data_IF_439333902996
#
_entry.id   IF_439333902996
#
_cell.length_a   1.000
_cell.length_b   1.000
_cell.length_c   1.000
_cell.angle_alpha   90.00
_cell.angle_beta   90.00
_cell.angle_gamma   90.00
#
_symmetry.space_group_name_H-M   'P 1'
#
loop_
_entity.id
_entity.type
_entity.pdbx_description
1 polymer ?
#
# COMPACT_ATOMS: atom_id res chain seq x y z
N UNK A 1 15.09 15.34 28.77
CA UNK A 1 16.09 15.13 27.92
C UNK A 1 16.68 13.25 27.84
N UNK A 2 15.72 12.77 27.85
CA UNK A 2 15.63 11.18 27.83
C UNK A 2 14.85 10.92 26.42
N UNK A 3 14.01 11.98 26.07
CA UNK A 3 13.55 12.16 24.97
C UNK A 3 14.21 11.90 23.44
N UNK A 4 15.53 13.27 23.90
CA UNK A 4 16.65 13.35 22.96
C UNK A 4 17.88 12.05 22.71
N UNK A 5 17.49 11.02 24.11
CA UNK A 5 18.20 9.83 23.86
C UNK A 5 17.39 8.45 23.16
N UNK A 6 16.17 9.24 22.83
CA UNK A 6 15.25 8.33 22.29
C UNK A 6 14.06 7.39 23.11
N UNK A 7 14.16 7.47 24.37
CA UNK A 7 12.76 7.18 24.99
C UNK A 7 11.46 7.99 24.40
N UNK A 8 10.56 7.17 24.51
CA UNK A 8 9.36 7.29 23.78
C UNK A 8 8.05 7.61 24.71
N UNK A 9 7.78 8.56 25.39
CA UNK A 9 6.82 8.75 26.36
C UNK A 9 5.39 8.41 26.33
N UNK A 10 5.18 8.54 24.81
CA UNK A 10 3.68 8.41 24.50
C UNK A 10 3.70 6.74 24.28
N UNK A 11 4.79 5.75 24.77
CA UNK A 11 4.43 4.45 24.75
C UNK A 11 4.54 3.58 26.15
N UNK A 12 4.52 4.55 27.37
CA UNK A 12 4.83 4.67 28.16
C UNK A 12 3.36 4.86 29.21
N UNK A 13 2.83 5.74 28.27
CA UNK A 13 1.32 6.32 29.22
C UNK A 13 0.37 4.84 29.08
N UNK A 14 0.17 4.34 28.17
CA UNK A 14 -1.08 2.80 28.13
C UNK A 14 -1.02 2.19 29.35
N UNK A 15 0.08 1.99 29.63
CA UNK A 15 0.41 1.09 30.55
C UNK A 15 1.09 1.46 32.40
N UNK A 16 1.27 2.94 32.65
CA UNK A 16 1.27 3.47 33.59
C UNK A 16 -0.21 3.87 34.46
N UNK A 17 -0.34 3.25 35.71
CA UNK A 17 -1.84 3.52 36.30
C UNK A 17 -1.86 5.21 36.41
N UNK A 18 -3.26 5.87 36.46
CA UNK A 18 -3.60 6.84 35.75
C UNK A 18 -3.58 7.93 37.45
N UNK A 19 -2.59 8.45 37.50
CA UNK A 19 -2.23 9.18 38.84
C UNK A 19 -1.30 10.31 38.55
N UNK A 20 -0.06 9.98 37.66
CA UNK A 20 1.21 11.11 37.84
C UNK A 20 1.73 11.54 36.69
N UNK A 21 0.71 11.67 35.41
CA UNK A 21 1.51 12.43 34.06
C UNK A 21 1.22 14.31 34.20
N UNK A 22 1.77 14.73 34.85
CA UNK A 22 1.85 16.23 35.29
C UNK A 22 3.42 16.63 34.45
N UNK A 23 3.98 16.20 33.92
CA UNK A 23 5.39 16.49 33.55
C UNK A 23 5.53 18.07 33.33
N UNK A 24 6.19 18.66 34.38
CA UNK A 24 6.62 19.97 34.20
C UNK A 24 7.89 19.46 34.18
N UNK A 25 8.30 20.50 32.71
CA UNK A 25 9.94 20.31 32.24
C UNK A 25 11.01 20.40 32.61
N UNK A 26 11.20 20.46 34.44
CA UNK A 26 12.16 20.74 35.52
C UNK A 26 12.18 19.42 36.23
N UNK A 27 11.15 18.49 36.42
CA UNK A 27 10.90 17.71 37.57
C UNK A 27 12.02 16.30 37.21
N UNK A 28 12.84 15.81 38.15
CA UNK A 28 13.55 14.54 38.22
C UNK A 28 12.20 13.50 37.43
N UNK A 29 12.65 12.48 36.42
CA UNK A 29 11.90 11.48 36.32
C UNK A 29 12.90 10.01 36.70
N UNK A 30 11.77 9.69 38.08
CA UNK A 30 12.30 8.19 38.02
C UNK A 30 12.50 6.89 37.22
N UNK A 31 13.30 7.14 36.15
CA UNK A 31 13.29 5.49 35.24
C UNK A 31 12.65 4.71 35.83
N UNK A 32 13.48 4.03 36.73
CA UNK A 32 12.73 2.61 36.92
C UNK A 32 11.84 2.49 37.90
N UNK A 33 11.15 3.51 38.07
CA UNK A 33 9.27 3.44 38.27
C UNK A 33 8.62 3.79 37.32
N UNK A 34 8.72 4.36 36.26
CA UNK A 34 8.22 5.43 35.59
C UNK A 34 8.11 4.11 34.64
N UNK A 35 8.91 3.92 34.09
CA UNK A 35 9.21 2.43 32.67
C UNK A 35 9.19 1.30 33.41
N UNK A 36 8.57 0.15 33.22
CA UNK A 36 8.72 -1.20 33.09
C UNK A 36 9.75 -1.67 32.91
N UNK A 37 10.62 -2.86 33.91
CA UNK A 37 11.94 -3.38 33.42
C UNK A 37 12.93 -2.92 32.87
N UNK A 38 13.25 -1.17 33.17
CA UNK A 38 14.51 -0.29 33.09
C UNK A 38 14.89 -0.51 34.51
N UNK A 39 16.64 -0.28 33.99
CA UNK A 39 17.30 -0.30 34.96
C UNK A 39 18.17 0.68 35.21
N UNK A 40 18.83 1.57 36.22
CA UNK A 40 19.66 2.23 36.12
C UNK A 40 20.46 2.07 37.34
N UNK A 41 22.11 1.88 36.45
CA UNK A 41 23.32 1.58 37.65
C UNK A 41 24.42 2.47 37.35
N UNK A 42 24.62 3.09 38.64
CA UNK A 42 26.10 4.44 38.42
C UNK A 42 27.16 3.39 38.87
N UNK A 43 28.36 3.44 38.31
CA UNK A 43 29.54 2.92 38.85
C UNK A 43 30.15 3.98 38.92
N UNK A 44 30.36 4.58 40.64
CA UNK A 44 31.32 5.33 41.06
C UNK A 44 32.43 5.48 40.63
N UNK A 45 33.18 4.00 40.19
CA UNK A 45 34.68 3.73 40.19
C UNK A 45 34.70 4.12 38.44
N UNK A 46 34.29 3.86 37.73
CA UNK A 46 34.43 4.27 36.15
C UNK A 46 33.77 5.32 35.89
N UNK A 47 33.20 6.29 36.89
CA UNK A 47 32.22 7.22 36.62
C UNK A 47 31.18 7.42 35.43
N UNK A 48 30.25 6.13 35.42
CA UNK A 48 29.58 5.86 33.92
C UNK A 48 28.49 5.57 34.70
N UNK A 49 27.56 6.15 34.18
CA UNK A 49 26.22 5.78 34.05
C UNK A 49 25.48 4.67 32.98
N UNK A 50 25.07 3.61 33.61
CA UNK A 50 24.44 2.68 32.63
C UNK A 50 22.86 3.00 32.59
N UNK A 51 22.18 2.94 31.65
CA UNK A 51 20.77 3.15 31.41
C UNK A 51 20.34 1.88 30.19
N UNK A 52 19.50 0.58 31.22
CA UNK A 52 18.74 -0.22 30.32
C UNK A 52 17.09 0.58 30.03
N UNK A 53 17.07 0.61 29.14
CA UNK A 53 15.38 0.76 28.73
C UNK A 53 14.65 0.01 27.81
N UNK A 54 14.24 -0.88 27.83
CA UNK A 54 13.24 -2.24 27.12
C UNK A 54 12.81 -1.19 25.72
N UNK A 55 13.93 -1.73 24.53
CA UNK A 55 13.14 -1.50 22.93
C UNK A 55 12.05 -0.94 22.18
N UNK A 56 10.85 -1.48 23.47
CA UNK A 56 9.11 -1.24 22.90
C UNK A 56 9.60 0.32 23.59
N UNK A 57 9.57 0.70 24.64
CA UNK A 57 9.74 2.07 24.98
C UNK A 57 11.04 3.26 24.31
N UNK A 58 11.29 2.98 23.16
CA UNK A 58 12.25 3.56 22.55
C UNK A 58 11.86 4.14 21.36
N UNK A 59 12.17 5.37 20.66
CA UNK A 59 11.67 5.73 19.64
C UNK A 59 12.12 4.24 18.45
N UNK A 60 11.14 4.09 17.59
CA UNK A 60 11.84 3.29 16.80
C UNK A 60 12.31 3.89 15.44
N UNK A 61 13.67 3.81 15.42
CA UNK A 61 14.14 4.11 13.35
C UNK A 61 14.23 3.30 13.29
N UNK A 62 12.94 2.73 12.06
CA UNK A 62 12.90 1.47 11.32
C UNK A 62 14.69 1.63 10.35
N UNK A 63 14.94 0.79 10.07
CA UNK A 63 15.95 0.47 9.27
C UNK A 63 15.95 0.83 8.04
N UNK A 64 17.12 2.25 7.76
CA UNK A 64 16.83 3.06 6.31
C UNK A 64 15.93 4.54 6.37
N UNK A 65 15.51 4.74 7.93
CA UNK A 65 14.84 5.52 8.32
C UNK A 65 15.54 6.98 8.16
N UNK A 66 15.01 8.09 7.10
CA UNK A 66 15.53 9.27 6.73
C UNK A 66 14.29 10.46 7.38
N UNK A 67 14.85 11.24 8.46
CA UNK A 67 14.08 12.12 8.50
C UNK A 67 13.08 13.31 7.08
N UNK A 68 11.82 13.67 6.95
CA UNK A 68 11.42 14.17 6.27
C UNK A 68 12.03 15.53 5.71
N UNK A 69 12.78 16.24 7.07
CA UNK A 69 13.08 17.41 6.98
C UNK A 69 15.13 17.53 6.34
N UNK A 70 15.06 16.17 5.92
CA UNK A 70 16.62 15.78 4.94
C UNK A 70 16.04 15.48 3.37
N UNK A 71 15.01 15.17 3.31
CA UNK A 71 14.35 15.36 1.80
C UNK A 71 14.70 16.55 0.93
N UNK A 72 14.88 16.41 -0.07
CA UNK A 72 15.45 17.06 -1.12
C UNK A 72 14.53 17.57 -1.97
N UNK A 73 14.09 18.21 -2.59
CA UNK A 73 13.00 18.62 -3.35
C UNK A 73 13.20 18.67 -5.17
N UNK A 74 15.19 18.88 -4.89
CA UNK A 74 15.59 19.20 -6.32
C UNK A 74 15.42 20.40 -6.73
N UNK A 75 16.01 20.35 -8.33
CA UNK A 75 16.26 21.31 -8.73
C UNK A 75 15.43 21.89 -9.49
N UNK A 76 15.04 23.32 -10.04
CA UNK A 76 14.28 23.72 -11.36
C UNK A 76 14.64 22.97 -12.71
N UNK A 77 13.94 22.30 -13.19
CA UNK A 77 14.78 21.74 -14.54
C UNK A 77 13.42 21.39 -15.48
N UNK A 78 13.54 21.11 -16.30
CA UNK A 78 12.98 21.18 -17.43
C UNK A 78 13.31 20.07 -18.42
N UNK A 79 12.85 19.05 -19.06
CA UNK A 79 13.11 17.92 -19.83
C UNK A 79 12.21 17.64 -20.86
N UNK A 80 12.59 16.65 -22.01
CA UNK A 80 11.99 15.98 -22.54
C UNK A 80 12.92 14.97 -22.77
N UNK A 81 11.96 13.67 -23.15
CA UNK A 81 12.82 12.74 -23.45
C UNK A 81 11.85 12.18 -24.53
N UNK A 82 12.39 11.40 -25.46
CA UNK A 82 11.74 10.96 -26.81
C UNK A 82 12.00 9.13 -27.06
N UNK A 83 11.13 8.87 -27.54
CA UNK A 83 11.20 7.06 -28.08
C UNK A 83 10.37 7.12 -29.51
N UNK A 84 11.15 6.73 -30.55
CA UNK A 84 10.92 6.91 -31.75
C UNK A 84 11.40 5.77 -32.68
N UNK A 85 10.45 5.11 -33.01
CA UNK A 85 10.41 3.53 -33.76
C UNK A 85 9.88 3.77 -35.49
N UNK A 86 10.91 3.05 -36.06
CA UNK A 86 10.33 2.57 -37.62
C UNK A 86 10.08 1.49 -37.90
N UNK A 87 9.31 1.03 -38.21
CA UNK A 87 9.18 -0.66 -38.71
C UNK A 87 8.41 -0.23 -40.34
N UNK A 88 9.85 -1.45 -41.01
CA UNK A 88 9.42 -1.37 -42.62
C UNK A 88 8.67 -2.88 -42.70
N UNK A 89 7.57 -3.04 -43.14
CA UNK A 89 7.14 -4.79 -43.95
C UNK A 89 7.39 -4.65 -45.65
N UNK A 90 7.58 -5.57 -46.09
CA UNK A 90 8.22 -6.07 -48.16
C UNK A 90 7.56 -6.94 -48.04
N UNK A 91 6.34 -7.29 -48.75
CA UNK A 91 5.87 -8.66 -48.80
C UNK A 91 5.26 -8.37 -50.26
N UNK A 92 5.26 -9.52 -51.14
CA UNK A 92 4.73 -9.54 -52.65
C UNK A 92 4.21 -8.24 -52.89
N UNK A 93 5.50 -7.44 -53.30
CA UNK A 93 5.72 -5.76 -53.53
C UNK A 93 4.77 -4.72 -52.93
N UNK A 94 4.28 -5.04 -51.62
CA UNK A 94 3.11 -4.39 -50.83
C UNK A 94 4.22 -3.56 -49.49
N UNK A 95 4.64 -2.61 -49.91
CA UNK A 95 5.31 -1.82 -48.92
C UNK A 95 4.05 -1.21 -47.90
N UNK A 96 4.72 -1.68 -46.60
CA UNK A 96 4.16 -0.49 -45.45
C UNK A 96 4.90 -0.26 -44.30
N UNK A 97 5.14 0.94 -43.77
CA UNK A 97 6.11 1.85 -42.68
C UNK A 97 4.90 1.95 -41.79
N UNK A 98 5.69 1.59 -40.61
CA UNK A 98 4.75 2.08 -39.45
C UNK A 98 5.79 3.06 -38.66
N UNK A 99 5.67 4.11 -38.26
CA UNK A 99 6.37 5.08 -37.43
C UNK A 99 5.19 4.84 -35.87
N UNK A 100 6.69 5.62 -35.05
CA UNK A 100 6.21 5.74 -34.03
C UNK A 100 6.61 6.70 -33.07
N UNK A 101 6.48 8.23 -32.22
CA UNK A 101 7.24 8.62 -31.96
C UNK A 101 6.58 8.77 -30.09
N UNK A 102 6.91 8.63 -28.91
CA UNK A 102 6.37 8.80 -27.85
C UNK A 102 7.68 10.09 -27.72
N UNK A 103 6.36 10.93 -26.58
CA UNK A 103 7.25 11.97 -26.21
C UNK A 103 6.85 12.09 -24.41
N UNK A 104 7.72 12.53 -23.29
CA UNK A 104 7.47 12.42 -22.31
C UNK A 104 8.31 14.01 -21.52
N UNK A 105 7.68 15.18 -21.94
CA UNK A 105 7.89 16.68 -21.55
C UNK A 105 7.54 16.26 -19.71
N UNK A 106 8.35 17.27 -19.27
CA UNK A 106 8.39 17.42 -17.96
C UNK A 106 9.11 18.69 -17.12
N UNK A 107 8.33 19.55 -16.00
CA UNK A 107 8.96 20.73 -15.37
C UNK A 107 8.78 20.45 -14.05
N UNK A 108 10.08 20.45 -13.39
CA UNK A 108 10.08 20.70 -11.62
C UNK A 108 10.17 22.00 -11.36
N UNK A 109 9.14 22.52 -10.21
CA UNK A 109 9.42 24.06 -9.75
C UNK A 109 9.10 23.75 -8.26
N UNK A 110 10.71 23.93 -7.56
CA UNK A 110 10.54 23.15 -5.87
C UNK A 110 9.90 21.90 -6.38
N UNK A 111 8.91 21.30 -5.38
CA UNK A 111 7.82 20.87 -4.84
C UNK A 111 6.88 20.15 -5.88
N UNK A 112 6.99 21.16 -7.19
CA UNK A 112 5.75 20.96 -8.01
C UNK A 112 6.25 20.24 -9.37
N UNK A 113 5.49 19.10 -9.66
CA UNK A 113 5.66 18.35 -10.77
C UNK A 113 4.91 18.28 -11.83
N UNK A 114 5.51 19.05 -12.87
CA UNK A 114 4.31 18.84 -13.97
C UNK A 114 5.39 17.66 -15.03
N UNK A 115 3.97 17.12 -15.32
CA UNK A 115 4.38 15.92 -16.59
C UNK A 115 3.14 16.12 -17.58
N UNK A 116 4.45 15.54 -18.66
CA UNK A 116 3.02 15.22 -20.06
C UNK A 116 3.51 14.77 -20.77
N UNK A 117 2.37 13.27 -21.16
CA UNK A 117 3.03 12.37 -22.04
C UNK A 117 1.94 12.37 -23.12
N UNK A 118 2.78 12.24 -24.68
CA UNK A 118 2.12 11.88 -25.85
C UNK A 118 2.62 10.68 -26.60
N UNK A 119 1.88 10.77 -27.86
CA UNK A 119 2.29 9.76 -28.75
C UNK A 119 1.73 10.07 -30.05
N UNK A 120 2.80 10.16 -31.18
CA UNK A 120 2.22 10.22 -32.54
C UNK A 120 2.48 8.56 -33.14
N UNK A 121 1.56 8.27 -34.09
CA UNK A 121 1.79 7.46 -34.46
C UNK A 121 1.18 7.39 -36.15
N UNK A 122 1.96 6.86 -37.09
CA UNK A 122 1.94 7.06 -38.65
C UNK A 122 1.95 5.81 -39.07
N UNK A 123 1.15 5.10 -40.75
CA UNK A 123 0.88 4.43 -40.93
C UNK A 123 0.66 4.72 -42.38
N UNK A 124 1.86 3.33 -43.46
CA UNK A 124 1.53 3.83 -44.62
C UNK A 124 -0.25 3.39 -45.44
N UNK A 125 -0.87 4.56 -45.98
CA UNK A 125 -2.17 4.59 -46.16
C UNK A 125 -3.64 4.96 -44.81
N UNK A 126 -2.78 5.34 -43.92
CA UNK A 126 -3.69 5.95 -42.60
C UNK A 126 -3.09 7.19 -42.23
N UNK A 127 -4.25 7.77 -41.51
CA UNK A 127 -3.58 9.11 -41.16
C UNK A 127 -3.00 9.26 -39.66
N UNK A 128 -2.39 10.44 -39.41
CA UNK A 128 -1.22 10.37 -38.56
C UNK A 128 -1.98 10.66 -37.59
N UNK A 129 -1.76 9.85 -36.06
CA UNK A 129 -2.68 9.92 -35.39
C UNK A 129 -1.79 10.87 -33.99
N UNK A 130 -2.43 11.49 -33.33
CA UNK A 130 -1.62 12.24 -31.66
C UNK A 130 -2.60 11.61 -30.84
N UNK A 131 -1.88 11.33 -29.95
CA UNK A 131 -2.90 10.88 -28.47
C UNK A 131 -2.05 11.58 -27.65
N UNK A 132 -3.05 12.59 -26.79
CA UNK A 132 -2.54 12.65 -25.30
C UNK A 132 -2.64 11.93 -24.60
N UNK A 133 -1.74 11.27 -23.84
CA UNK A 133 -1.76 10.51 -23.12
C UNK A 133 -2.00 10.88 -21.34
N UNK A 134 -1.38 11.57 -21.33
CA UNK A 134 -1.61 11.99 -19.91
C UNK A 134 -1.16 13.67 -20.01
N UNK A 135 -1.75 14.68 -18.96
CA UNK A 135 -1.24 15.85 -18.66
C UNK A 135 -1.75 16.32 -17.08
N UNK A 136 -0.97 16.04 -16.16
CA UNK A 136 -0.76 16.12 -14.70
C UNK A 136 0.48 17.13 -14.08
N UNK A 137 -0.15 18.28 -12.72
CA UNK A 137 0.70 18.34 -11.89
C UNK A 137 0.46 17.54 -10.41
N UNK A 138 1.79 17.15 -10.17
CA UNK A 138 2.13 16.50 -8.71
C UNK A 138 2.69 17.38 -7.47
N UNK A 139 2.21 17.29 -6.66
CA UNK A 139 2.93 17.94 -5.22
C UNK A 139 2.63 16.97 -4.42
N UNK A 140 3.73 16.76 -3.51
CA UNK A 140 4.43 15.94 -2.51
C UNK A 140 3.99 16.04 -1.02
N UNK A 141 3.29 15.57 -0.11
CA UNK A 141 2.60 15.68 1.14
C UNK A 141 3.46 15.08 2.44
N UNK A 142 4.89 15.51 2.82
CA UNK A 142 5.75 14.25 3.79
C UNK A 142 4.82 14.13 4.86
N UNK A 143 3.89 15.21 5.03
CA UNK A 143 3.00 14.86 6.94
C UNK A 143 1.88 13.78 6.50
N UNK A 144 1.65 13.65 5.49
CA UNK A 144 0.51 12.80 5.47
C UNK A 144 0.92 11.33 4.84
N UNK A 145 2.17 11.36 3.98
CA UNK A 145 3.40 10.74 3.60
C UNK A 145 2.38 10.06 2.33
N UNK A 146 1.70 11.23 1.46
CA UNK A 146 0.57 11.21 0.50
C UNK A 146 1.10 12.23 -1.05
N UNK A 147 0.74 12.23 -2.00
CA UNK A 147 0.98 12.98 -2.76
C UNK A 147 -0.24 13.19 -3.58
N UNK A 148 -0.59 14.53 -4.16
CA UNK A 148 -1.62 14.62 -4.85
C UNK A 148 -1.18 15.51 -6.07
N UNK A 149 -2.57 14.32 -6.87
CA UNK A 149 -2.03 14.96 -8.50
C UNK A 149 -3.54 15.52 -8.82
N UNK A 150 -3.34 16.72 -9.52
CA UNK A 150 -4.32 17.54 -10.57
C UNK A 150 -4.05 17.17 -11.66
N UNK A 151 -4.90 16.50 -12.52
CA UNK A 151 -4.87 16.50 -13.91
C UNK A 151 -5.64 15.23 -14.78
N UNK A 152 -4.73 14.18 -15.33
CA UNK A 152 -4.83 13.07 -16.10
C UNK A 152 -3.89 12.30 -14.92
N UNK A 153 -4.84 11.00 -14.73
CA UNK A 153 -4.64 10.32 -13.88
C UNK A 153 -5.52 8.65 -13.47
N UNK A 154 -4.94 8.08 -12.77
CA UNK A 154 -5.81 6.69 -12.64
C UNK A 154 -5.92 6.54 -11.04
N UNK A 155 -7.21 5.81 -10.62
CA UNK A 155 -7.34 5.36 -9.22
C UNK A 155 -6.97 4.18 -8.82
N UNK A 156 -6.38 4.00 -7.48
CA UNK A 156 -5.11 3.43 -7.26
C UNK A 156 -5.47 1.76 -7.15
N UNK A 157 -6.28 1.78 -7.59
CA UNK A 157 -7.60 0.13 -8.24
C UNK A 157 -7.52 -1.12 -6.79
N UNK A 158 -6.66 -0.37 -5.65
CA UNK A 158 -7.02 -1.16 -4.46
C UNK A 158 -8.34 -2.02 -3.91
N UNK A 159 -9.15 -1.30 -4.31
CA UNK A 159 -10.74 -1.41 -3.09
C UNK A 159 -11.85 -1.76 -4.81
N UNK A 160 -11.54 -0.66 -5.56
CA UNK A 160 -12.21 -0.72 -6.66
C UNK A 160 -11.64 -0.67 -8.21
N UNK A 161 -12.19 -1.34 -8.98
CA UNK A 161 -11.44 -1.28 -10.58
C UNK A 161 -10.87 -0.21 -10.47
N UNK A 162 -9.56 -0.15 -11.75
CA UNK A 162 -8.86 1.11 -11.46
C UNK A 162 -9.68 2.18 -12.87
N UNK A 163 -9.51 3.26 -12.76
CA UNK A 163 -10.49 4.09 -13.81
C UNK A 163 -9.37 4.96 -13.60
N UNK A 164 -9.16 5.58 -15.27
CA UNK A 164 -8.87 6.66 -15.77
C UNK A 164 -9.44 8.07 -15.42
N UNK A 165 -9.12 9.12 -15.16
CA UNK A 165 -9.62 10.26 -14.67
C UNK A 165 -9.28 11.53 -15.20
N UNK A 166 -9.85 12.51 -15.23
CA UNK A 166 -9.30 14.28 -15.45
C UNK A 166 -10.08 14.76 -13.85
N UNK A 167 -8.59 14.98 -13.49
CA UNK A 167 -9.31 15.88 -11.81
C UNK A 167 -8.55 16.05 -11.07
N UNK A 168 -8.82 15.51 -9.46
CA UNK A 168 -7.68 15.74 -8.70
C UNK A 168 -7.65 14.42 -7.92
N UNK A 169 -6.44 14.02 -7.14
CA UNK A 169 -6.53 12.88 -5.80
C UNK A 169 -5.66 13.35 -5.29
N UNK A 170 -5.81 13.01 -4.04
CA UNK A 170 -4.75 12.62 -3.09
C UNK A 170 -4.36 10.68 -2.41
N UNK A 171 -3.50 10.20 -2.58
CA UNK A 171 -3.48 9.32 -2.30
C UNK A 171 -2.05 8.62 -1.34
N UNK A 172 -1.62 7.63 -0.59
CA UNK A 172 -0.95 7.62 0.09
C UNK A 172 0.03 7.19 -0.63
N UNK A 173 1.33 7.57 -0.54
CA UNK A 173 2.74 6.58 -1.54
C UNK A 173 3.45 6.10 -0.72
N UNK A 174 3.53 4.83 -0.75
CA UNK A 174 4.35 3.88 -0.08
C UNK A 174 5.89 3.95 -0.13
N UNK A 175 5.63 4.51 -1.27
CA UNK A 175 7.66 5.30 -1.41
C UNK A 175 8.16 6.10 -0.37
N UNK A 176 7.37 6.84 0.35
CA UNK A 176 7.42 7.82 1.39
C UNK A 176 7.76 6.84 2.47
N UNK A 177 7.49 5.74 2.58
CA UNK A 177 7.67 4.74 3.86
C UNK A 177 9.32 4.40 3.66
N UNK A 178 10.21 3.90 4.59
CA UNK A 178 11.61 3.41 4.45
C UNK A 178 11.24 1.66 3.78
N UNK A 179 12.19 1.48 3.15
CA UNK A 179 11.97 0.42 2.61
C UNK A 179 11.78 -0.86 3.05
N UNK A 180 12.37 -1.03 4.44
CA UNK A 180 11.78 -1.86 5.44
C UNK A 180 10.83 -1.99 5.89
N UNK A 181 9.83 -0.82 5.70
CA UNK A 181 8.13 -0.51 6.10
C UNK A 181 7.29 -0.60 5.03
N UNK A 182 8.07 -0.83 3.58
CA UNK A 182 6.94 -1.14 2.33
C UNK A 182 6.65 -2.67 2.22
N UNK A 183 5.69 -2.54 1.64
CA UNK A 183 4.36 -3.70 1.32
C UNK A 183 3.81 -4.85 3.32
N UNK A 184 3.55 -5.92 3.21
CA UNK A 184 3.32 -6.52 4.46
C UNK A 184 4.59 -7.17 5.07
N UNK A 185 4.85 -7.22 6.20
CA UNK A 185 5.54 -7.92 6.68
C UNK A 185 5.37 -7.95 8.39
N UNK A 186 4.69 -9.15 8.90
CA UNK A 186 4.47 -9.35 10.61
C UNK A 186 5.47 -8.81 11.58
N UNK A 187 4.74 -8.22 12.38
CA UNK A 187 5.71 -7.49 13.53
C UNK A 187 5.78 -8.50 14.53
N UNK A 188 7.11 -8.95 14.99
CA UNK A 188 7.58 -9.92 15.94
C UNK A 188 7.49 -9.33 17.16
N UNK A 189 6.70 -9.33 18.19
CA UNK A 189 6.66 -9.14 19.82
C UNK A 189 7.11 -10.15 20.64
N UNK A 190 8.07 -10.01 21.56
CA UNK A 190 8.65 -10.49 22.24
C UNK A 190 8.93 -10.40 23.46
N UNK A 191 9.99 -11.05 24.75
CA UNK A 191 10.05 -10.82 25.92
C UNK A 191 11.18 -11.13 25.76
N UNK A 192 12.54 -10.67 26.59
CA UNK A 192 14.01 -11.12 26.72
C UNK A 192 14.14 -11.13 28.47
N UNK A 193 14.64 -11.92 28.67
CA UNK A 193 14.92 -11.59 30.47
C UNK A 193 15.83 -11.05 31.05
N UNK A 194 16.78 -10.60 29.77
CA UNK A 194 18.46 -10.43 29.94
C UNK A 194 18.87 -9.07 28.49
N UNK A 195 19.52 -9.11 28.18
CA UNK A 195 20.05 -8.59 26.97
C UNK A 195 20.74 -9.83 26.18
N UNK A 196 19.60 -10.14 25.16
CA UNK A 196 19.31 -11.00 24.22
C UNK A 196 19.43 -10.67 22.71
N UNK A 197 20.17 -11.93 22.38
CA UNK A 197 20.44 -11.91 20.98
C UNK A 197 18.80 -12.77 19.99
N UNK A 198 17.90 -11.84 19.80
CA UNK A 198 17.00 -11.98 18.63
C UNK A 198 17.08 -12.21 17.26
N UNK A 199 17.09 -12.98 16.81
CA UNK A 199 17.61 -13.88 15.19
C UNK A 199 15.94 -14.26 14.88
N UNK A 200 15.74 -13.55 13.53
CA UNK A 200 14.59 -14.15 12.77
C UNK A 200 15.10 -15.16 11.83
N UNK A 201 14.33 -15.98 11.40
CA UNK A 201 14.48 -16.60 10.46
C UNK A 201 13.35 -17.10 9.30
N UNK A 202 13.46 -17.15 8.08
CA UNK A 202 12.55 -17.90 7.23
C UNK A 202 13.32 -18.57 5.96
N UNK A 203 12.29 -19.55 5.79
CA UNK A 203 13.02 -20.79 4.63
C UNK A 203 14.03 -21.40 6.02
N UNK A 204 14.63 -21.70 6.82
CA UNK A 204 16.19 -21.82 7.53
C UNK A 204 17.23 -20.76 7.14
N UNK A 205 16.67 -19.78 6.69
CA UNK A 205 17.86 -18.51 6.42
C UNK A 205 17.54 -17.81 7.46
N UNK A 206 18.76 -16.75 7.90
CA UNK A 206 18.65 -15.29 8.79
C UNK A 206 18.42 -14.37 7.98
N UNK A 207 17.15 -13.88 8.00
CA UNK A 207 16.79 -12.55 7.63
C UNK A 207 16.87 -11.29 8.49
N UNK A 208 17.10 -11.49 9.65
CA UNK A 208 17.08 -10.29 10.51
C UNK A 208 17.68 -10.80 11.75
N UNK A 209 18.86 -10.31 12.56
CA UNK A 209 19.16 -10.23 13.96
C UNK A 209 19.47 -8.85 14.29
N UNK A 210 19.41 -8.83 15.82
CA UNK A 210 19.50 -7.38 16.75
C UNK A 210 19.90 -8.18 18.00
N UNK A 211 20.64 -7.52 18.87
CA UNK A 211 20.38 -7.73 20.24
C UNK A 211 19.22 -6.51 20.82
N UNK A 212 18.53 -6.98 22.10
CA UNK A 212 17.65 -6.30 22.70
C UNK A 212 17.86 -6.65 24.24
N UNK A 213 17.75 -4.65 24.95
CA UNK A 213 17.89 -4.72 26.61
C UNK A 213 16.64 -5.69 26.98
N UNK A 214 16.66 -6.22 28.31
CA UNK A 214 16.05 -7.04 28.95
C UNK A 214 14.55 -6.11 28.80
N UNK A 215 13.53 -6.92 28.99
CA UNK A 215 11.84 -6.76 28.97
C UNK A 215 11.68 -7.04 27.96
N UNK A 216 10.17 -6.61 27.31
CA UNK A 216 9.98 -6.45 26.00
C UNK A 216 10.09 -5.83 24.68
N UNK A 217 10.09 -6.49 23.82
CA UNK A 217 10.72 -5.87 22.74
C UNK A 217 9.56 -6.32 21.41
N UNK A 218 9.90 -5.33 20.13
CA UNK A 218 8.89 -5.79 18.93
C UNK A 218 10.01 -5.25 17.47
N UNK A 219 9.78 -6.10 17.08
CA UNK A 219 10.75 -6.04 15.39
C UNK A 219 9.36 -5.59 14.70
N UNK A 220 9.24 -3.84 13.85
CA UNK A 220 8.63 -3.64 12.92
C UNK A 220 9.19 -3.66 11.37
N UNK A 221 9.94 -3.94 11.26
CA UNK A 221 10.80 -3.49 10.06
C UNK A 221 11.82 -4.21 9.60
N UNK A 222 11.05 -5.69 9.45
CA UNK A 222 11.55 -6.60 8.69
C UNK A 222 11.06 -6.34 6.98
N UNK A 223 12.29 -6.23 6.51
CA UNK A 223 11.66 -6.18 4.29
C UNK A 223 10.63 -7.28 4.24
N UNK A 224 9.47 -6.78 3.41
CA UNK A 224 8.86 -8.08 2.45
C UNK A 224 9.27 -9.02 1.88
N UNK A 225 9.56 -10.34 2.35
CA UNK A 225 10.33 -11.13 1.01
C UNK A 225 9.11 -11.51 -0.12
N UNK A 226 7.81 -11.66 -0.47
CA UNK A 226 6.82 -10.79 -1.21
C UNK A 226 6.01 -12.46 -1.41
N UNK A 227 6.88 -13.47 -0.74
CA UNK A 227 6.70 -14.69 -1.21
C UNK A 227 5.70 -15.82 -0.25
N UNK A 228 5.97 -15.00 1.07
CA UNK A 228 5.29 -15.65 2.44
C UNK A 228 6.47 -16.52 2.85
N UNK A 229 6.17 -18.00 4.19
CA UNK A 229 7.27 -18.27 4.81
C UNK A 229 6.69 -18.23 6.15
N UNK A 230 6.61 -19.00 6.94
CA UNK A 230 6.72 -19.09 8.58
C UNK A 230 7.80 -17.97 9.07
N UNK A 231 8.14 -17.35 9.78
CA UNK A 231 9.03 -16.56 10.62
C UNK A 231 9.62 -17.56 11.94
N UNK A 232 10.44 -17.87 11.73
CA UNK A 232 10.85 -18.71 12.89
C UNK A 232 12.12 -17.78 13.95
N UNK A 233 10.98 -17.53 15.56
CA UNK A 233 12.06 -16.42 16.05
C UNK A 233 13.13 -17.24 17.31
N UNK A 234 13.94 -16.61 17.67
CA UNK A 234 14.94 -17.93 18.40
C UNK A 234 15.41 -16.23 18.94
N UNK A 235 15.10 -16.16 20.08
CA UNK A 235 15.51 -15.03 21.71
C UNK A 235 16.47 -16.09 22.28
N UNK A 236 18.04 -15.83 22.36
CA UNK A 236 19.21 -16.55 22.94
C UNK A 236 19.42 -14.95 24.12
N UNK A 237 19.09 -15.80 25.26
CA UNK A 237 19.16 -14.85 26.86
C UNK A 237 21.27 -15.11 26.62
N UNK A 238 21.24 -13.93 27.88
CA UNK A 238 23.23 -13.88 27.90
C UNK A 238 23.67 -14.77 28.65
N UNK A 239 22.84 -15.84 29.33
CA UNK A 239 23.19 -17.30 30.26
C UNK A 239 22.84 -18.60 28.91
N UNK A 240 22.63 -18.37 27.94
CA UNK A 240 22.95 -19.11 26.66
C UNK A 240 21.64 -19.92 26.25
N UNK A 241 20.57 -20.03 27.12
CA UNK A 241 19.45 -20.21 27.07
C UNK A 241 18.22 -19.77 26.08
N UNK A 242 17.62 -20.40 25.18
CA UNK A 242 17.09 -20.20 23.71
C UNK A 242 15.75 -20.41 24.15
N UNK A 243 14.42 -19.58 23.41
CA UNK A 243 13.54 -19.20 23.33
C UNK A 243 12.89 -19.19 22.01
N UNK A 244 12.23 -20.19 21.68
CA UNK A 244 11.97 -19.76 20.19
C UNK A 244 10.51 -20.29 19.97
N UNK A 245 9.43 -19.54 19.10
CA UNK A 245 8.18 -19.13 18.36
C UNK A 245 8.53 -18.95 17.06
N UNK A 246 7.39 -19.63 16.64
CA UNK A 246 6.84 -19.02 15.16
C UNK A 246 5.60 -18.04 15.01
N UNK A 247 6.34 -17.39 14.12
CA UNK A 247 5.07 -16.23 13.24
C UNK A 247 4.55 -16.40 12.06
N UNK A 248 2.93 -16.64 11.42
CA UNK A 248 2.26 -17.17 10.61
C UNK A 248 3.20 -15.74 9.25
N UNK A 249 3.51 -15.95 8.54
CA UNK A 249 3.94 -14.99 7.13
C UNK A 249 2.97 -15.90 6.24
N UNK A 250 1.65 -14.93 5.38
CA UNK A 250 1.28 -15.40 4.11
C UNK A 250 0.58 -13.55 3.77
N UNK A 251 1.14 -13.35 2.69
CA UNK A 251 0.15 -11.78 2.45
C UNK A 251 -0.70 -11.62 0.94
N UNK A 252 -1.98 -11.57 1.34
CA UNK A 252 -2.46 -10.94 0.27
C UNK A 252 -1.96 -9.70 -0.08
N UNK A 253 -2.99 -9.36 -1.61
CA UNK A 253 -2.80 -7.55 -1.69
C UNK A 253 -3.12 -6.46 -0.86
N UNK A 254 -4.20 -6.84 -0.32
CA UNK A 254 -4.88 -6.14 0.97
C UNK A 254 -4.43 -6.04 1.82
N UNK A 255 -3.01 -7.15 2.18
CA UNK A 255 -2.91 -6.79 3.42
C UNK A 255 -1.76 -5.71 4.11
N UNK A 256 -2.32 -4.98 5.23
CA UNK A 256 -1.10 -4.15 5.42
C UNK A 256 -0.90 -4.15 7.13
N UNK A 257 0.64 -3.69 7.84
CA UNK A 257 1.53 -3.89 8.61
C UNK A 257 0.66 -3.19 9.50
N UNK A 258 0.35 -3.21 10.68
CA UNK A 258 -0.70 -3.05 11.82
C UNK A 258 0.24 -1.52 12.07
N UNK A 259 -1.07 -0.16 12.21
CA UNK A 259 -0.67 0.57 12.20
C UNK A 259 -0.41 1.43 10.86
N UNK A 260 -0.09 0.81 9.78
CA UNK A 260 -0.12 1.27 8.63
C UNK A 260 -1.73 1.61 7.77
N UNK A 261 -1.94 2.80 7.64
CA UNK A 261 -2.93 3.45 6.83
C UNK A 261 -2.93 3.71 5.59
N UNK A 262 -3.63 3.24 4.45
CA UNK A 262 -3.33 3.71 3.01
C UNK A 262 -5.00 4.25 2.83
N UNK A 263 -4.45 5.04 2.22
CA UNK A 263 -6.35 6.05 1.56
C UNK A 263 -6.20 6.64 0.12
N UNK A 264 -6.83 6.56 -0.81
CA UNK A 264 -7.40 7.37 -1.69
C UNK A 264 -8.73 8.68 -1.65
N UNK A 265 -8.61 9.99 -1.58
CA UNK A 265 -9.78 10.18 -2.31
C UNK A 265 -9.74 11.25 -3.94
N UNK A 266 -10.51 10.85 -4.58
CA UNK A 266 -10.28 11.23 -5.77
C UNK A 266 -11.71 11.96 -6.19
N UNK A 267 -11.33 13.14 -7.16
CA UNK A 267 -12.69 13.68 -7.79
C UNK A 267 -12.24 14.10 -8.83
N UNK A 268 -13.07 14.07 -9.98
CA UNK A 268 -12.83 13.96 -11.53
C UNK A 268 -13.73 13.33 -12.33
N UNK A 269 -13.34 13.63 -13.52
CA UNK A 269 -14.16 13.11 -14.18
C UNK A 269 -13.81 12.02 -15.50
N UNK A 270 -14.42 11.03 -15.46
CA UNK A 270 -13.90 9.45 -16.08
C UNK A 270 -13.64 10.01 -17.51
N UNK A 271 -12.23 9.35 -18.04
CA UNK A 271 -11.58 9.65 -19.02
C UNK A 271 -11.52 7.90 -19.89
N UNK A 272 -12.65 8.04 -20.74
CA UNK A 272 -12.37 6.55 -21.42
C UNK A 272 -12.88 7.35 -22.82
N UNK A 273 -12.23 7.19 -23.91
CA UNK A 273 -12.66 7.85 -25.19
C UNK A 273 -13.39 6.99 -25.94
N UNK A 274 -14.22 6.14 -25.46
CA UNK A 274 -14.86 4.96 -26.26
C UNK A 274 -16.44 5.63 -25.46
N UNK A 275 -16.50 6.74 -24.68
CA UNK A 275 -17.93 7.15 -23.64
C UNK A 275 -17.87 8.39 -24.77
N UNK A 276 -18.73 8.61 -25.41
CA UNK A 276 -19.58 9.95 -25.57
C UNK A 276 -19.70 11.23 -24.40
N UNK A 277 -20.10 10.76 -23.36
CA UNK A 277 -21.12 11.13 -21.90
C UNK A 277 -19.97 10.91 -20.92
N UNK A 278 -19.20 11.24 -20.65
CA UNK A 278 -17.96 11.28 -19.66
C UNK A 278 -18.39 11.78 -18.28
N UNK A 279 -18.82 10.88 -17.08
CA UNK A 279 -19.36 11.07 -15.79
C UNK A 279 -18.51 11.96 -15.13
N UNK A 280 -18.56 13.19 -14.06
CA UNK A 280 -18.10 13.12 -12.89
C UNK A 280 -18.20 12.37 -11.72
N UNK A 281 -17.21 12.09 -10.74
CA UNK A 281 -17.40 11.02 -9.94
C UNK A 281 -16.53 11.62 -8.65
N UNK A 282 -16.69 11.34 -7.74
CA UNK A 282 -16.01 10.95 -6.26
C UNK A 282 -15.62 9.74 -5.83
N UNK A 283 -14.76 9.52 -5.23
CA UNK A 283 -14.27 8.52 -4.86
C UNK A 283 -13.16 7.70 -3.81
N UNK A 284 -13.62 7.46 -2.55
CA UNK A 284 -12.99 7.54 -1.29
C UNK A 284 -12.47 5.93 -0.84
N UNK A 285 -11.01 5.88 -0.78
CA UNK A 285 -10.63 4.81 -0.34
C UNK A 285 -10.36 4.24 0.72
N UNK A 286 -10.05 3.44 1.86
CA UNK A 286 -9.62 3.59 3.12
C UNK A 286 -9.12 1.67 3.59
N UNK A 287 -7.54 1.52 3.77
CA UNK A 287 -6.98 0.32 4.81
C UNK A 287 -6.12 0.93 5.89
N UNK A 288 -6.35 -0.09 6.60
CA UNK A 288 -5.83 0.21 8.02
C UNK A 288 -5.19 -1.58 8.71
N UNK A 289 -4.04 -1.68 8.10
CA UNK A 289 -3.65 -2.57 9.50
C UNK A 289 -3.77 -2.27 10.54
N UNK A 290 -4.92 -3.22 11.69
CA UNK A 290 -5.54 -3.71 12.71
C UNK A 290 -4.43 -4.37 13.64
N UNK A 291 -4.13 -5.33 12.93
CA UNK A 291 -2.77 -6.08 13.88
C UNK A 291 -1.93 -6.87 13.01
N UNK A 292 -1.19 -7.51 13.42
CA UNK A 292 -0.33 -8.41 12.46
C UNK A 292 -1.74 -9.75 11.53
N UNK A 293 -2.68 -9.78 12.54
CA UNK A 293 -3.80 -10.91 11.66
C UNK A 293 -4.31 -10.25 10.73
N UNK A 294 -5.07 -9.08 11.02
CA UNK A 294 -6.31 -8.34 10.30
C UNK A 294 -6.07 -6.87 9.72
N UNK A 295 -6.17 -6.72 8.29
CA UNK A 295 -6.44 -5.60 7.82
C UNK A 295 -7.91 -5.31 7.42
N UNK A 296 -8.55 -4.10 7.61
CA UNK A 296 -10.10 -3.80 7.59
C UNK A 296 -9.76 -3.04 6.34
N UNK A 297 -10.22 -2.45 5.03
CA UNK A 297 -10.72 -2.15 3.94
C UNK A 297 -12.22 -1.68 4.04
N UNK A 298 -12.29 -0.39 2.94
CA UNK A 298 -13.51 -0.49 2.21
C UNK A 298 -13.10 1.26 1.09
N UNK A 299 -14.60 1.75 0.59
CA UNK A 299 -14.51 2.64 0.33
C UNK A 299 -15.94 2.90 -0.88
N UNK A 300 -15.85 4.17 -0.76
CA UNK A 300 -17.04 4.60 -1.71
C UNK A 300 -16.89 5.16 -2.74
N UNK A 301 -18.08 4.83 -4.37
CA UNK A 301 -17.60 5.20 -5.29
C UNK A 301 -19.12 6.59 -5.72
N UNK A 302 -19.40 7.50 -5.76
CA UNK A 302 -20.54 8.05 -6.20
C UNK A 302 -20.52 8.85 -7.54
N UNK A 303 -21.68 8.57 -8.35
CA UNK A 303 -21.31 9.61 -9.76
C UNK A 303 -23.02 9.48 -10.34
N UNK A 304 -23.26 10.41 -11.10
CA UNK A 304 -24.82 10.75 -11.52
C UNK A 304 -24.90 9.39 -12.31
N UNK A 305 -26.28 8.92 -11.12
CA UNK A 305 -26.92 7.73 -11.87
C UNK A 305 -26.09 6.07 -11.04
N UNK A 306 -25.02 6.25 -10.48
CA UNK A 306 -24.27 5.23 -9.71
C UNK A 306 -23.29 5.80 -8.40
N UNK A 307 -23.94 4.34 -7.55
CA UNK A 307 -23.58 4.43 -6.25
C UNK A 307 -22.72 2.92 -5.72
N UNK A 308 -21.76 3.17 -5.07
CA UNK A 308 -21.05 1.78 -4.90
C UNK A 308 -20.66 2.32 -3.65
N UNK A 309 -20.95 1.18 -2.70
CA UNK A 309 -19.99 1.16 -1.22
C UNK A 309 -19.04 -0.54 -1.52
N UNK A 310 -17.73 -0.92 -0.52
CA UNK A 310 -17.22 -1.89 -0.72
C UNK A 310 -16.69 -2.03 0.85
N UNK A 311 -16.88 -2.95 1.75
CA UNK A 311 -16.21 -3.58 2.61
C UNK A 311 -15.35 -4.92 2.72
N UNK A 312 -14.43 -4.86 3.46
CA UNK A 312 -13.00 -5.71 3.36
C UNK A 312 -12.78 -6.43 4.41
N UNK A 313 -11.96 -7.21 3.73
CA UNK A 313 -11.11 -8.05 5.44
C UNK A 313 -9.88 -8.56 5.17
N UNK A 314 -8.87 -8.65 4.99
CA UNK A 314 -7.47 -9.45 4.99
C UNK A 314 -7.44 -10.32 6.47
N UNK A 315 -7.12 -11.11 5.93
CA UNK A 315 -6.98 -12.23 7.54
C UNK A 315 -5.17 -12.55 7.20
N UNK A 316 -4.20 -12.96 7.53
CA UNK A 316 -2.82 -13.56 7.89
C UNK A 316 -3.43 -14.39 8.85
N UNK A 317 -2.96 -16.12 8.95
CA UNK A 317 -3.59 -17.13 9.63
C UNK A 317 -2.40 -18.22 9.42
N UNK A 318 -2.55 -18.74 10.38
CA UNK A 318 -1.52 -19.99 10.12
C UNK A 318 -1.64 -21.20 9.05
N UNK A 319 -2.89 -20.96 8.47
CA UNK A 319 -3.62 -21.35 6.85
C UNK A 319 -3.54 -21.24 5.59
N UNK A 320 -2.44 -19.84 5.91
CA UNK A 320 -2.35 -19.20 4.73
C UNK A 320 -3.30 -17.88 5.15
N UNK A 321 -2.86 -16.61 3.82
CA UNK A 321 -3.42 -15.38 3.91
C UNK A 321 -5.06 -15.62 3.11
N UNK A 322 -6.33 -14.58 4.02
CA UNK A 322 -7.24 -14.43 2.97
C UNK A 322 -8.18 -13.53 3.16
N UNK A 323 -8.29 -13.10 1.93
CA UNK A 323 -9.03 -11.51 1.85
C UNK A 323 -10.26 -11.65 1.41
N UNK A 324 -11.52 -11.34 2.04
CA UNK A 324 -12.84 -11.30 1.53
C UNK A 324 -13.17 -9.68 1.41
N UNK A 325 -13.74 -9.55 0.24
CA UNK A 325 -14.95 -8.28 0.11
C UNK A 325 -15.70 -8.29 -0.69
N UNK A 326 -16.70 -7.43 0.08
CA UNK A 326 -18.53 -7.39 -0.79
C UNK A 326 -18.19 -5.53 -1.33
N UNK A 327 -18.76 -5.90 -2.51
CA UNK A 327 -19.22 -4.27 -3.01
C UNK A 327 -20.86 -4.44 -3.56
N UNK A 328 -21.39 -3.71 -3.01
CA UNK A 328 -22.68 -3.48 -3.42
C UNK A 328 -22.82 -2.16 -4.39
N UNK A 329 -23.38 -1.94 -5.55
CA UNK A 329 -23.73 -1.51 -6.40
C UNK A 329 -25.34 -0.76 -6.84
N UNK A 330 -25.43 0.31 -6.48
CA UNK A 330 -27.02 0.74 -7.20
C UNK A 330 -26.83 1.46 -8.30
N UNK A 331 -27.29 1.28 -9.67
CA UNK A 331 -27.15 1.71 -10.89
C UNK A 331 -28.24 2.21 -11.57
N UNK A 332 -28.85 3.43 -11.81
CA UNK A 332 -29.64 3.93 -12.64
C UNK A 332 -29.24 4.04 -14.08
N UNK A 333 -30.22 3.78 -14.49
CA UNK A 333 -29.78 3.17 -16.39
C UNK A 333 -31.18 3.86 -17.15
N UNK A 334 -30.75 5.71 -18.08
CA UNK A 334 -32.32 5.89 -18.33
C UNK A 334 -33.01 5.14 -19.52
N UNK A 335 -34.46 5.42 -18.77
CA UNK A 335 -34.63 4.16 -19.72
C UNK A 335 -35.43 2.29 -19.33
N UNK A 336 -34.74 2.39 -18.49
CA UNK A 336 -34.64 1.19 -17.54
C UNK A 336 -34.63 1.22 -16.43
N UNK A 337 -35.18 -0.07 -15.57
CA UNK A 337 -35.47 -0.19 -13.96
C UNK A 337 -33.95 0.46 -13.34
N UNK A 338 -33.88 0.36 -12.39
CA UNK A 338 -32.79 0.76 -11.19
C UNK A 338 -32.28 -0.61 -11.16
N UNK A 339 -31.00 -0.80 -11.45
CA UNK A 339 -30.75 -2.26 -11.12
C UNK A 339 -29.87 -2.14 -9.34
N UNK A 340 -29.77 -2.86 -9.25
CA UNK A 340 -28.88 -3.29 -7.64
C UNK A 340 -28.16 -4.51 -7.47
N UNK A 341 -26.81 -5.23 -6.97
CA UNK A 341 -26.49 -5.78 -6.99
C UNK A 341 -25.27 -6.01 -6.27
N UNK A 342 -24.47 -7.03 -6.02
CA UNK A 342 -23.37 -7.22 -4.96
C UNK A 342 -22.63 -8.06 -6.15
N UNK A 343 -20.99 -7.44 -5.59
CA UNK A 343 -19.81 -8.62 -6.36
C UNK A 343 -19.29 -8.89 -4.65
N UNK A 344 -19.14 -9.71 -4.83
CA UNK A 344 -17.91 -10.49 -3.66
C UNK A 344 -16.84 -11.06 -4.00
N UNK A 345 -15.88 -10.84 -3.90
CA UNK A 345 -14.33 -11.29 -4.41
C UNK A 345 -13.25 -11.63 -2.27
N UNK A 346 -12.93 -12.96 -3.33
CA UNK A 346 -12.05 -13.82 -2.56
C UNK A 346 -10.83 -14.13 -2.92
N UNK A 347 -10.13 -13.29 -2.32
CA UNK A 347 -8.49 -13.95 -2.21
C UNK A 347 -7.64 -14.93 -1.40
N UNK A 348 -6.75 -15.87 -1.81
CA UNK A 348 -5.84 -17.00 -0.89
C UNK A 348 -4.86 -17.21 -0.82
N UNK A 349 -3.78 -17.13 -0.72
CA UNK A 349 -2.59 -16.84 -0.37
C UNK A 349 -2.10 -18.40 0.41
N UNK A 350 -1.32 -19.31 -0.04
CA UNK A 350 -0.44 -19.62 1.03
C UNK A 350 1.15 -20.57 0.34
N UNK A 351 2.31 -20.41 1.10
CA UNK A 351 3.86 -20.61 1.08
C UNK A 351 3.37 -22.15 1.71
N UNK A 352 3.87 -23.19 1.43
CA UNK A 352 4.26 -24.49 1.77
C UNK A 352 5.51 -24.70 1.89
N UNK A 353 5.76 -24.13 2.95
CA UNK A 353 7.59 -24.80 3.63
C UNK A 353 8.26 -25.65 2.91
N UNK A 354 7.47 -26.87 3.01
CA UNK A 354 7.91 -28.05 2.91
C UNK A 354 7.91 -28.75 1.11
N UNK A 355 7.13 -28.14 0.74
CA UNK A 355 7.70 -28.33 -0.63
C UNK A 355 8.14 -27.59 -2.02
N UNK A 356 8.56 -26.17 -1.01
CA UNK A 356 8.65 -25.06 -1.63
C UNK A 356 8.00 -24.15 -2.77
N UNK A 357 6.49 -24.48 -2.46
CA UNK A 357 5.45 -23.71 -3.06
C UNK A 357 4.79 -22.93 -2.92
N UNK A 358 4.71 -21.67 -3.95
CA UNK A 358 3.68 -20.91 -3.36
C UNK A 358 2.15 -20.99 -3.79
N UNK A 359 0.91 -21.20 -3.41
CA UNK A 359 -0.47 -21.34 -3.95
C UNK A 359 -0.65 -19.96 -3.90
N UNK A 360 -1.01 -19.66 -4.77
CA UNK A 360 -2.29 -18.05 -4.87
C UNK A 360 -3.55 -17.99 -5.77
N UNK A 361 -4.50 -18.32 -4.96
CA UNK A 361 -5.77 -18.32 -5.60
C UNK A 361 -5.88 -16.84 -5.77
N UNK A 362 -5.47 -16.02 -6.89
CA UNK A 362 -6.07 -14.37 -7.11
C UNK A 362 -7.36 -14.66 -7.47
N UNK A 363 -8.50 -14.00 -6.43
CA UNK A 363 -9.50 -13.77 -7.58
C UNK A 363 -10.93 -14.69 -7.82
N UNK A 364 -11.53 -14.95 -6.81
CA UNK A 364 -12.57 -15.66 -7.53
C UNK A 364 -13.14 -14.33 -7.05
N UNK A 365 -13.92 -13.93 -8.29
CA UNK A 365 -14.97 -12.76 -7.93
C UNK A 365 -16.18 -13.59 -8.43
N UNK A 366 -17.48 -13.68 -7.81
CA UNK A 366 -18.45 -13.39 -8.16
C UNK A 366 -19.75 -12.68 -8.06
N UNK A 367 -20.22 -12.28 -9.47
CA UNK A 367 -20.63 -10.61 -9.14
C UNK A 367 -22.67 -11.60 -9.59
N UNK A 368 -23.72 -10.90 -9.18
CA UNK A 368 -25.16 -10.85 -9.22
C UNK A 368 -25.36 -10.40 -10.76
N UNK A 369 -26.70 -10.75 -11.27
CA UNK A 369 -26.78 -10.00 -12.11
C UNK A 369 -27.30 -8.59 -12.52
N UNK A 370 -27.49 -7.93 -11.27
CA UNK A 370 -27.67 -6.95 -10.94
C UNK A 370 -26.86 -5.95 -10.44
N UNK A 371 -25.28 -6.28 -10.39
CA UNK A 371 -24.04 -5.46 -10.12
C UNK A 371 -23.64 -4.90 -11.29
N UNK A 372 -22.97 -3.69 -10.93
CA UNK A 372 -22.13 -3.00 -12.31
C UNK A 372 -20.45 -2.67 -11.45
N UNK A 373 -19.53 -2.70 -12.06
CA UNK A 373 -18.74 -1.79 -11.62
C UNK A 373 -18.86 -0.47 -12.21
N UNK A 374 -17.88 0.81 -11.94
CA UNK A 374 -18.24 2.09 -12.32
C UNK A 374 -18.03 2.09 -13.76
N UNK A 375 -17.03 1.29 -14.28
CA UNK A 375 -16.62 1.68 -15.79
C UNK A 375 -17.77 0.65 -16.99
N UNK A 376 -18.58 -0.29 -16.60
CA UNK A 376 -19.37 -1.11 -16.96
C UNK A 376 -20.96 0.04 -16.57
N UNK A 377 -21.11 0.78 -15.44
CA UNK A 377 -22.08 1.07 -15.14
C UNK A 377 -22.37 2.81 -16.43
N UNK A 378 -21.12 2.85 -16.37
CA UNK A 378 -20.81 4.65 -17.07
C UNK A 378 -21.03 3.98 -18.68
N UNK A 379 -20.01 2.96 -19.34
CA UNK A 379 -20.63 2.39 -20.50
C UNK A 379 -22.57 2.29 -20.71
N UNK A 380 -23.11 1.32 -19.96
CA UNK A 380 -24.50 0.98 -20.29
C UNK A 380 -25.07 2.29 -20.19
N UNK A 381 -25.04 3.42 -19.32
CA UNK A 381 -25.40 4.75 -18.97
C UNK A 381 -25.34 5.16 -20.45
N UNK A 382 -24.30 5.81 -20.96
CA UNK A 382 -23.88 6.49 -21.90
C UNK A 382 -24.38 5.29 -23.36
N UNK A 383 -25.11 4.19 -23.19
CA UNK A 383 -25.48 3.57 -24.74
C UNK A 383 -26.33 3.88 -24.57
N UNK A 384 -27.77 3.80 -23.25
CA UNK A 384 -28.50 3.93 -23.24
C UNK A 384 -29.23 5.83 -23.66
N UNK A 385 -28.11 6.47 -23.21
CA UNK A 385 -28.71 8.20 -23.27
C UNK A 385 -28.24 8.13 -24.44
N UNK A 386 -27.87 7.12 -25.59
CA UNK A 386 -27.55 7.49 -26.95
C UNK A 386 -28.72 6.99 -27.41
N UNK A 387 -29.49 6.18 -27.18
CA UNK A 387 -30.30 5.26 -28.06
C UNK A 387 -30.01 3.73 -28.25
N UNK A 388 -28.88 3.43 -27.22
CA UNK A 388 -28.64 2.07 -27.45
C UNK A 388 -29.72 0.86 -27.17
N UNK A 389 -29.33 -0.38 -27.35
CA UNK A 389 -30.16 -1.19 -26.28
C UNK A 389 -28.79 -2.02 -25.49
N UNK A 390 -29.07 -2.35 -24.08
CA UNK A 390 -28.11 -2.63 -23.65
C UNK A 390 -28.19 -4.41 -23.60
N UNK A 391 -26.98 -5.43 -24.02
CA UNK A 391 -26.69 -6.58 -24.20
C UNK A 391 -25.86 -7.30 -22.77
N UNK A 392 -26.06 -8.71 -23.27
CA UNK A 392 -25.64 -9.64 -22.18
C UNK A 392 -23.71 -9.36 -21.87
N UNK A 393 -23.83 -9.77 -20.31
CA UNK A 393 -22.71 -9.45 -19.42
C UNK A 393 -21.90 -10.63 -19.29
N UNK A 394 -20.46 -10.02 -18.48
CA UNK A 394 -19.80 -11.15 -18.06
C UNK A 394 -20.31 -11.84 -16.37
N UNK A 395 -20.78 -12.83 -16.44
CA UNK A 395 -21.06 -13.33 -14.96
C UNK A 395 -20.29 -13.97 -14.23
N UNK A 396 -19.16 -13.81 -14.03
CA UNK A 396 -17.79 -14.55 -13.45
C UNK A 396 -16.30 -14.18 -14.12
N UNK A 397 -14.80 -13.78 -13.33
CA UNK A 397 -14.17 -13.96 -13.74
C UNK A 397 -13.48 -14.96 -12.37
N UNK A 398 -12.75 -15.82 -12.97
CA UNK A 398 -11.37 -16.42 -12.37
C UNK A 398 -10.37 -16.77 -12.64
N UNK A 399 -9.30 -16.58 -11.75
CA UNK A 399 -8.34 -16.95 -12.21
C UNK A 399 -7.10 -17.48 -11.19
N UNK A 400 -6.26 -18.45 -11.35
CA UNK A 400 -5.77 -19.60 -10.79
C UNK A 400 -4.02 -19.18 -11.13
N UNK A 401 -3.15 -19.29 -10.62
CA UNK A 401 -1.77 -18.86 -10.11
C UNK A 401 -1.16 -19.90 -9.77
N UNK A 402 -0.17 -21.04 -9.71
CA UNK A 402 0.22 -21.60 -9.46
C UNK A 402 1.90 -22.05 -9.69
N UNK A 403 2.90 -21.67 -9.02
CA UNK A 403 4.31 -21.38 -8.98
C UNK A 403 5.07 -22.88 -7.30
N UNK A 404 6.27 -23.34 -8.56
CA UNK A 404 6.45 -23.97 -8.02
C UNK A 404 7.99 -24.20 -8.67
N UNK A 405 9.19 -23.55 -7.39
CA UNK A 405 10.31 -23.81 -8.02
C UNK A 405 10.87 -25.21 -8.15
#
# INVERSE_FOLDING_TARGET
>A
MLERYGVDFKRIAPEASPGEASQNDDECVDISNTIPDANVAFDFSEQKLSISVPQKFMHDTARGYVSPDLWDQGVNAGFLSYNANAYRNDSDGVHSTQEYLGLNAGVNIGAWHFRHQSSITASTGQATQFDDIATYVQHDLPKWKAQATIGDAQTTGDVFDSVSFRGAQIATDDRMLPESLRGYAPIVRGTADSNARVTVRQNGQVIYETSVSPGPFEIRDLYATGYGGNLDVTVTEADGRTKSFTVPYASVAQSLRQGTTRFAVTAGQLRDDSLQTKPDFAQFTIQRGISNTVTLYGGGIASEGYIAANVGAALNTKFGAFAADITGARTQIPGYPTMQGQSLHIDYSKFIDQTDTNFTLGAYRYSDEGYLNFSDAAHARDYAMNGGTISNRQKGRAQLTLNSL
#
